data_IF_042099671705
#
_entry.id   IF_042099671705
#
_cell.length_a   1.000
_cell.length_b   1.000
_cell.length_c   1.000
_cell.angle_alpha   90.00
_cell.angle_beta   90.00
_cell.angle_gamma   90.00
#
_symmetry.space_group_name_H-M   'P 1'
#
loop_
_entity.id
_entity.type
_entity.pdbx_description
1 polymer ?
#
# COMPACT_ATOMS: atom_id res chain seq x y z
N UNK A 1 23.39 5.81 -7.93
CA UNK A 1 21.83 5.47 -7.06
C UNK A 1 22.68 5.32 -5.64
N UNK A 2 22.26 6.49 -4.58
CA UNK A 2 22.62 5.69 -3.47
C UNK A 2 21.74 4.35 -2.89
N UNK A 3 22.53 3.72 -1.82
CA UNK A 3 21.81 2.18 -1.15
C UNK A 3 20.16 2.36 -1.16
N UNK A 4 19.39 1.56 -1.15
CA UNK A 4 18.15 1.76 -0.85
C UNK A 4 17.49 2.44 0.85
N UNK A 5 16.97 3.16 0.95
CA UNK A 5 16.21 3.28 2.51
C UNK A 5 16.05 1.77 2.90
N UNK A 6 16.87 1.11 3.52
CA UNK A 6 16.55 -0.06 3.98
C UNK A 6 16.22 -0.05 5.84
N UNK A 7 14.78 0.69 6.14
CA UNK A 7 14.55 0.55 7.57
C UNK A 7 15.36 -0.64 8.49
N UNK A 8 15.56 -1.47 7.90
CA UNK A 8 15.29 -2.77 8.96
C UNK A 8 16.99 -3.08 9.08
N UNK A 9 17.44 -2.01 8.85
CA UNK A 9 19.15 -2.13 9.49
C UNK A 9 19.62 -3.55 9.28
N UNK A 10 19.36 -4.31 8.55
CA UNK A 10 19.89 -5.74 8.30
C UNK A 10 19.32 -6.51 9.18
N UNK A 11 18.33 -6.62 10.11
CA UNK A 11 17.64 -7.35 11.25
C UNK A 11 15.96 -7.55 10.63
N UNK A 12 16.27 -8.58 10.53
CA UNK A 12 15.00 -9.71 10.00
C UNK A 12 13.67 -9.46 11.01
N UNK A 13 12.78 -8.81 10.72
CA UNK A 13 11.54 -9.04 11.50
C UNK A 13 11.32 -10.13 11.47
N UNK A 14 11.12 -10.78 12.65
CA UNK A 14 10.15 -12.07 12.71
C UNK A 14 8.80 -11.99 13.20
N UNK A 15 8.82 -12.91 11.59
CA UNK A 15 7.35 -13.00 10.92
C UNK A 15 6.57 -13.63 12.48
N UNK A 16 7.08 -14.10 13.38
CA UNK A 16 6.51 -14.91 14.29
C UNK A 16 6.59 -13.67 15.76
N UNK A 17 5.01 -14.02 16.67
CA UNK A 17 5.50 -13.49 18.40
C UNK A 17 6.66 -14.42 19.25
N UNK A 18 7.20 -13.73 19.83
CA UNK A 18 7.99 -14.38 20.49
C UNK A 18 7.44 -15.22 21.87
N UNK A 19 8.02 -16.26 22.48
CA UNK A 19 7.41 -17.07 23.29
C UNK A 19 7.28 -16.24 24.71
N UNK A 20 8.00 -15.24 24.80
CA UNK A 20 7.88 -14.30 26.14
C UNK A 20 6.73 -13.01 25.48
N UNK A 21 5.99 -13.04 24.58
CA UNK A 21 5.00 -11.87 24.33
C UNK A 21 4.19 -11.85 25.17
N UNK A 22 3.78 -10.74 25.29
CA UNK A 22 3.04 -9.96 26.32
C UNK A 22 1.60 -10.39 26.59
N UNK A 23 0.95 -10.52 25.19
CA UNK A 23 -0.07 -11.25 25.12
C UNK A 23 -0.15 -12.89 24.97
N UNK A 24 -0.59 -13.15 26.10
CA UNK A 24 -0.01 -15.36 26.13
C UNK A 24 -0.78 -15.79 24.89
N UNK A 25 -1.62 -15.06 24.07
CA UNK A 25 -2.28 -16.02 22.79
C UNK A 25 -1.87 -15.58 21.88
N UNK A 26 -0.84 -15.31 21.69
CA UNK A 26 0.03 -14.49 20.28
C UNK A 26 1.46 -15.04 20.59
N UNK A 27 2.10 -15.87 21.27
CA UNK A 27 3.62 -16.79 20.68
C UNK A 27 3.24 -17.89 19.73
N UNK A 28 3.93 -18.65 18.71
CA UNK A 28 4.38 -19.03 17.91
C UNK A 28 3.42 -18.25 16.71
N UNK A 29 2.22 -17.46 16.65
CA UNK A 29 1.23 -17.23 16.26
C UNK A 29 2.40 -16.17 14.63
N UNK A 30 1.49 -16.14 13.49
CA UNK A 30 2.50 -14.99 12.82
C UNK A 30 1.95 -13.52 12.77
N UNK A 31 2.59 -12.40 13.00
CA UNK A 31 2.47 -11.25 12.96
C UNK A 31 1.59 -11.14 11.99
N UNK A 32 0.53 -10.81 11.33
CA UNK A 32 0.27 -10.45 10.24
C UNK A 32 -1.47 -11.21 10.10
N UNK A 33 -1.66 -12.17 10.08
CA UNK A 33 -2.12 -13.81 10.22
C UNK A 33 -3.34 -13.65 11.23
N UNK A 34 -3.62 -12.21 11.51
CA UNK A 34 -5.24 -12.28 12.72
C UNK A 34 -6.07 -11.86 12.38
N UNK A 35 -6.72 -12.25 11.40
CA UNK A 35 -8.42 -11.57 11.08
C UNK A 35 -8.27 -10.53 10.91
N UNK A 36 -8.53 -9.83 10.01
CA UNK A 36 -9.47 -8.44 9.42
C UNK A 36 -10.97 -9.10 9.91
N UNK A 37 -11.32 -9.86 10.25
CA UNK A 37 -12.73 -10.05 10.73
C UNK A 37 -13.34 -9.39 11.78
N UNK A 38 -12.38 -8.64 12.69
CA UNK A 38 -12.25 -8.28 13.96
C UNK A 38 -12.19 -6.83 14.36
N UNK A 39 -12.04 -6.62 13.14
CA UNK A 39 -11.47 -4.86 13.08
C UNK A 39 -12.76 -4.32 12.72
N UNK A 40 -13.37 -4.75 12.53
CA UNK A 40 -14.64 -4.62 11.90
C UNK A 40 -15.93 -4.61 13.58
N UNK A 41 -15.45 -3.87 14.32
CA UNK A 41 -16.15 -3.44 15.78
C UNK A 41 -17.30 -2.48 14.82
N UNK A 42 -17.72 -2.58 14.33
CA UNK A 42 -19.04 -1.95 13.98
C UNK A 42 -20.40 -3.21 14.17
N UNK A 43 -21.11 -3.06 15.43
CA UNK A 43 -22.23 -3.83 16.16
C UNK A 43 -22.78 -4.17 14.58
N UNK A 44 -22.35 -6.03 14.72
CA UNK A 44 -23.07 -6.49 13.90
C UNK A 44 -24.70 -6.78 13.78
N UNK A 45 -25.18 -5.93 13.55
CA UNK A 45 -27.00 -6.23 14.59
C UNK A 45 -27.41 -5.39 13.16
N UNK A 46 -28.09 -6.57 11.98
CA UNK A 46 -29.65 -6.27 11.23
C UNK A 46 -30.06 -5.31 11.77
N UNK A 47 -30.67 -4.25 10.93
CA UNK A 47 -31.84 -3.80 11.39
C UNK A 47 -32.94 -4.40 11.68
N UNK A 48 -33.01 -5.93 10.72
CA UNK A 48 -34.14 -6.14 9.61
C UNK A 48 -34.82 -7.70 10.93
N UNK A 49 -33.72 -7.90 11.53
CA UNK A 49 -33.86 -9.62 12.52
C UNK A 49 -34.67 -9.02 13.51
N UNK A 50 -35.80 -8.70 13.63
CA UNK A 50 -36.67 -9.26 14.65
C UNK A 50 -37.20 -11.20 14.49
N UNK A 51 -36.09 -11.68 14.66
CA UNK A 51 -35.72 -13.39 14.84
C UNK A 51 -36.31 -13.86 13.72
N UNK A 52 -35.85 -13.50 12.19
CA UNK A 52 -36.30 -14.60 11.42
C UNK A 52 -35.08 -14.71 10.86
N UNK A 53 -34.72 -16.03 10.05
CA UNK A 53 -33.73 -16.77 10.47
C UNK A 53 -33.57 -16.53 8.37
N UNK A 54 -32.86 -15.66 8.16
CA UNK A 54 -33.12 -15.19 6.77
C UNK A 54 -31.96 -14.44 6.16
N UNK A 55 -31.34 -13.42 7.18
CA UNK A 55 -29.90 -12.29 6.53
C UNK A 55 -28.39 -13.40 6.80
N UNK A 56 -27.61 -13.61 5.97
CA UNK A 56 -26.42 -13.98 6.31
C UNK A 56 -25.90 -12.87 6.09
N UNK A 57 -25.31 -12.22 7.30
CA UNK A 57 -24.22 -11.13 7.25
C UNK A 57 -23.47 -10.58 6.00
N UNK A 58 -22.54 -12.34 6.17
CA UNK A 58 -21.72 -12.65 4.99
C UNK A 58 -21.57 -12.24 3.72
N UNK A 59 -23.00 -12.82 3.03
CA UNK A 59 -23.05 -12.18 1.79
C UNK A 59 -23.41 -10.61 1.05
N UNK A 60 -24.16 -9.92 1.93
CA UNK A 60 -24.50 -9.06 2.13
C UNK A 60 -23.94 -7.93 2.05
N UNK A 61 -22.19 -7.92 2.97
CA UNK A 61 -21.34 -7.35 3.10
C UNK A 61 -19.84 -7.67 1.88
N UNK A 62 -20.67 -9.01 1.24
CA UNK A 62 -19.90 -9.09 0.17
C UNK A 62 -19.91 -8.67 -1.36
N UNK A 63 -21.18 -8.33 -1.20
CA UNK A 63 -21.85 -7.73 -2.63
C UNK A 63 -22.04 -6.44 -2.23
N UNK A 64 -22.03 -5.79 -0.96
CA UNK A 64 -22.15 -4.28 -0.57
C UNK A 64 -20.56 -3.31 -1.34
N UNK A 65 -20.52 -2.50 -2.39
CA UNK A 65 -19.24 -1.55 -2.48
C UNK A 65 -19.26 -0.63 -1.04
N UNK A 66 -17.98 -0.26 -1.25
CA UNK A 66 -17.87 1.24 -0.33
C UNK A 66 -18.30 2.08 -0.66
N UNK A 67 -18.77 3.04 0.37
CA UNK A 67 -19.10 4.42 -0.06
C UNK A 67 -17.93 5.37 -0.93
N UNK A 68 -17.09 5.06 -0.61
CA UNK A 68 -15.65 5.54 -1.49
C UNK A 68 -16.00 5.15 -2.94
N UNK A 69 -15.78 3.60 -3.10
CA UNK A 69 -15.80 3.19 -4.41
C UNK A 69 -17.63 3.70 -4.85
N UNK A 70 -18.49 3.55 -4.26
CA UNK A 70 -19.81 4.28 -5.56
C UNK A 70 -19.80 5.58 -5.43
N UNK A 71 -18.67 6.55 -4.81
CA UNK A 71 -18.60 8.02 -5.19
C UNK A 71 -17.73 8.46 -6.09
N UNK A 72 -16.84 6.93 -6.51
CA UNK A 72 -15.31 7.20 -7.20
C UNK A 72 -16.04 6.98 -8.69
N UNK A 73 -17.39 5.55 -8.57
CA UNK A 73 -18.15 5.18 -10.25
C UNK A 73 -18.78 6.17 -10.10
N UNK A 74 -19.45 6.97 -9.74
CA UNK A 74 -20.55 7.94 -9.93
C UNK A 74 -19.90 9.22 -10.59
N UNK A 75 -18.64 9.46 -10.78
CA UNK A 75 -17.83 10.18 -11.44
C UNK A 75 -17.09 9.64 -13.00
N UNK A 76 -17.38 8.15 -13.28
CA UNK A 76 -16.58 7.86 -14.32
C UNK A 76 -15.18 6.93 -13.85
N UNK A 77 -14.80 7.02 -12.96
CA UNK A 77 -13.31 6.74 -12.74
C UNK A 77 -13.56 5.18 -12.50
N UNK A 78 -12.42 4.97 -12.60
CA UNK A 78 -12.23 3.17 -12.23
C UNK A 78 -11.68 3.10 -11.21
N UNK A 79 -12.02 2.24 -9.91
CA UNK A 79 -10.71 2.38 -8.78
C UNK A 79 -9.77 0.86 -8.73
N UNK A 80 -9.20 0.90 -9.11
CA UNK A 80 -7.90 0.09 -8.88
C UNK A 80 -7.43 -0.59 -7.18
N UNK A 81 -7.93 -1.64 -6.82
CA UNK A 81 -7.72 -2.46 -5.41
C UNK A 81 -6.00 -2.75 -5.67
N UNK A 82 -5.16 -2.22 -5.04
CA UNK A 82 -3.68 -3.02 -4.53
C UNK A 82 -4.37 -4.31 -3.69
N UNK A 83 -3.57 -5.44 -3.40
CA UNK A 83 -3.38 -6.37 -2.37
C UNK A 83 -2.92 -5.95 -1.53
N UNK A 84 -3.44 -5.92 -0.04
CA UNK A 84 -2.72 -5.86 1.63
C UNK A 84 -1.81 -5.92 1.67
N UNK A 85 -1.12 -6.59 1.42
CA UNK A 85 0.16 -6.82 1.18
C UNK A 85 1.75 -6.24 0.51
N UNK A 86 1.25 -6.13 -0.73
CA UNK A 86 1.56 -5.68 -1.98
C UNK A 86 1.45 -4.08 -1.79
N UNK A 87 1.14 -3.46 -0.96
CA UNK A 87 0.24 -2.53 -0.74
C UNK A 87 1.83 -1.74 0.10
N UNK A 88 2.37 -2.46 0.68
CA UNK A 88 3.82 -2.07 1.66
C UNK A 88 5.07 -2.24 1.14
N UNK A 89 4.93 -2.89 -0.54
CA UNK A 89 6.22 -2.56 -1.26
C UNK A 89 6.39 -1.40 -2.02
N UNK A 90 7.18 -0.44 -1.74
CA UNK A 90 6.99 1.06 -2.37
C UNK A 90 7.01 0.78 -3.60
N UNK A 91 7.86 -0.14 -4.01
CA UNK A 91 8.18 -0.38 -5.34
C UNK A 91 6.78 -0.82 -6.49
N UNK A 92 5.23 -0.85 -6.26
CA UNK A 92 4.67 -0.91 -6.47
C UNK A 92 3.51 -0.04 -6.81
N UNK A 93 4.26 1.28 -6.41
CA UNK A 93 3.08 2.43 -6.27
C UNK A 93 3.88 3.86 -6.79
N UNK A 94 3.81 3.90 -8.05
CA UNK A 94 4.41 4.64 -8.78
C UNK A 94 4.29 6.24 -8.30
N UNK A 95 3.76 6.86 -7.74
CA UNK A 95 3.17 8.07 -6.97
C UNK A 95 4.31 8.20 -6.11
N UNK A 96 4.61 6.87 -5.57
CA UNK A 96 5.79 6.97 -4.43
C UNK A 96 7.63 7.63 -5.30
N UNK A 97 7.96 6.94 -6.33
CA UNK A 97 8.48 7.02 -7.23
C UNK A 97 8.48 8.61 -7.78
N UNK A 98 7.18 9.62 -8.01
CA UNK A 98 7.29 10.26 -8.22
C UNK A 98 7.32 11.84 -7.03
N UNK A 99 7.25 11.16 -5.70
CA UNK A 99 6.97 12.32 -4.72
C UNK A 99 8.72 11.77 -4.69
N UNK A 100 9.26 10.90 -4.54
CA UNK A 100 10.98 10.53 -4.29
C UNK A 100 12.07 11.75 -5.27
N UNK A 101 11.18 11.73 -6.08
CA UNK A 101 11.87 12.72 -7.51
C UNK A 101 11.63 13.86 -7.51
N UNK A 102 10.39 14.06 -6.84
CA UNK A 102 10.03 15.67 -6.04
C UNK A 102 10.74 16.17 -5.00
N UNK A 103 11.12 14.87 -3.64
CA UNK A 103 11.46 15.45 -2.88
C UNK A 103 12.80 15.57 -2.77
N UNK A 104 13.65 15.05 -3.58
CA UNK A 104 15.15 14.85 -3.82
C UNK A 104 15.20 16.34 -4.60
N UNK A 105 14.65 16.71 -5.47
CA UNK A 105 14.55 18.46 -6.14
C UNK A 105 14.59 19.18 -5.02
N UNK A 106 13.35 19.26 -4.07
CA UNK A 106 13.17 20.19 -3.00
C UNK A 106 14.83 20.09 -1.84
N UNK A 107 15.23 18.84 -1.74
CA UNK A 107 16.51 18.71 -0.99
C UNK A 107 17.30 19.57 -1.79
N UNK A 108 17.59 19.36 -3.39
CA UNK A 108 19.19 20.14 -3.40
C UNK A 108 18.51 21.92 -3.88
N UNK A 109 17.01 21.76 -3.61
CA UNK A 109 16.63 23.64 -3.99
C UNK A 109 16.61 24.63 -2.79
N UNK A 110 15.93 23.83 -1.79
CA UNK A 110 15.25 23.94 -0.44
C UNK A 110 16.49 24.46 0.60
N UNK A 111 16.09 25.97 0.80
CA UNK A 111 17.22 26.64 2.56
C UNK A 111 16.66 25.87 3.24
N UNK A 112 15.72 24.46 3.54
CA UNK A 112 15.45 24.11 4.86
C UNK A 112 15.04 25.31 5.73
N UNK A 113 14.24 26.41 4.98
CA UNK A 113 13.17 27.12 5.44
C UNK A 113 11.36 26.78 5.01
N UNK A 114 10.34 26.90 5.97
CA UNK A 114 9.22 26.68 5.31
C UNK A 114 8.89 27.71 4.19
N UNK A 115 8.71 28.78 4.38
CA UNK A 115 8.37 29.20 3.62
C UNK A 115 8.89 29.22 1.79
N UNK A 116 10.26 28.93 1.97
CA UNK A 116 11.48 28.48 1.22
C UNK A 116 10.63 26.67 0.09
N UNK A 117 10.37 26.23 1.36
CA UNK A 117 9.62 24.60 0.96
C UNK A 117 8.58 25.04 0.29
N UNK A 118 7.48 25.91 0.54
CA UNK A 118 6.36 26.64 -0.24
C UNK A 118 7.11 27.42 -1.55
N UNK A 119 7.90 27.56 -1.71
CA UNK A 119 8.03 28.57 -3.20
C UNK A 119 8.61 27.44 -3.60
N UNK A 120 9.50 26.30 -3.39
CA UNK A 120 10.11 25.93 -4.21
C UNK A 120 9.35 23.90 -4.35
N UNK A 121 8.30 23.69 -3.63
CA UNK A 121 7.33 22.55 -4.25
C UNK A 121 6.46 22.58 -5.33
N UNK A 122 5.70 23.89 -5.99
CA UNK A 122 5.24 23.51 -7.11
C UNK A 122 6.26 23.66 -8.53
N UNK A 123 7.66 24.00 -8.34
CA UNK A 123 8.15 23.64 -9.01
C UNK A 123 9.11 22.60 -9.01
N UNK A 124 9.13 22.03 -7.84
CA UNK A 124 9.74 20.30 -8.05
C UNK A 124 8.75 19.57 -8.49
N UNK A 125 7.50 19.90 -8.23
CA UNK A 125 6.68 18.98 -8.76
C UNK A 125 6.34 18.93 -10.38
N UNK A 126 6.41 20.05 -10.86
CA UNK A 126 6.22 20.58 -12.30
C UNK A 126 7.95 19.40 -12.84
N UNK A 127 8.90 19.55 -12.25
CA UNK A 127 10.45 19.53 -12.80
C UNK A 127 10.14 17.79 -12.94
N UNK A 128 8.91 16.92 -12.35
CA UNK A 128 9.48 15.73 -13.08
C UNK A 128 7.91 15.54 -14.42
N UNK A 129 8.85 15.06 -15.37
CA UNK A 129 7.97 15.12 -16.94
C UNK A 129 7.23 13.95 -16.75
N UNK A 130 6.47 14.34 -17.62
CA UNK A 130 5.45 12.84 -18.10
C UNK A 130 6.32 12.11 -18.50
N UNK A 131 6.91 12.01 -19.13
CA UNK A 131 8.29 11.02 -19.54
C UNK A 131 8.58 10.13 -18.48
N UNK A 132 8.83 10.68 -17.27
CA UNK A 132 9.41 9.67 -15.81
C UNK A 132 8.42 9.45 -15.68
N UNK A 133 7.42 10.07 -15.20
CA UNK A 133 5.85 9.67 -14.73
C UNK A 133 5.54 7.89 -15.71
N UNK A 134 5.43 8.56 -16.92
CA UNK A 134 5.41 6.91 -17.91
C UNK A 134 6.20 5.69 -17.25
N UNK A 135 7.58 6.59 -17.16
CA UNK A 135 8.49 5.27 -17.06
C UNK A 135 8.54 4.78 -15.74
N UNK A 136 7.99 5.55 -14.59
CA UNK A 136 7.55 4.74 -12.99
C UNK A 136 6.52 4.04 -12.91
N UNK A 137 5.31 4.43 -13.81
CA UNK A 137 4.32 3.32 -13.72
C UNK A 137 4.54 2.34 -14.68
N UNK A 138 5.14 2.39 -15.61
CA UNK A 138 5.93 1.08 -16.70
C UNK A 138 6.68 0.05 -15.67
N UNK A 139 7.54 0.84 -14.70
CA UNK A 139 8.55 -0.03 -13.61
C UNK A 139 7.70 -0.77 -12.70
N UNK A 140 6.17 0.15 -12.08
CA UNK A 140 5.47 -1.08 -11.67
C UNK A 140 4.57 -1.83 -12.14
N UNK A 141 4.57 -1.83 -13.57
CA UNK A 141 3.57 -2.94 -14.26
C UNK A 141 4.23 -4.14 -14.68
N UNK A 142 5.60 -4.06 -15.08
CA UNK A 142 6.67 -5.12 -14.93
C UNK A 142 6.80 -6.24 -13.40
N UNK A 143 7.34 -4.77 -12.68
CA UNK A 143 6.72 -5.71 -11.14
C UNK A 143 5.64 -6.44 -10.81
N UNK A 144 4.55 -6.10 -11.27
CA UNK A 144 3.49 -6.28 -11.03
C UNK A 144 3.07 -7.71 -12.05
N UNK A 145 3.80 -7.93 -12.94
CA UNK A 145 4.04 -9.04 -13.95
C UNK A 145 5.01 -10.26 -13.75
N UNK A 146 6.37 -9.98 -12.91
CA UNK A 146 7.13 -10.07 -12.24
C UNK A 146 6.33 -11.18 -10.74
N UNK A 147 5.87 -10.79 -10.32
CA UNK A 147 5.13 -11.03 -8.95
C UNK A 147 3.62 -12.24 -9.50
N UNK A 148 3.16 -11.88 -10.66
CA UNK A 148 2.35 -12.33 -11.14
C UNK A 148 2.73 -14.16 -11.44
N UNK A 149 3.94 -14.30 -11.87
CA UNK A 149 4.59 -15.27 -12.63
C UNK A 149 5.26 -15.89 -11.84
N UNK A 150 5.18 -15.24 -10.25
CA UNK A 150 5.84 -15.97 -8.97
C UNK A 150 7.42 -15.55 -8.43
N UNK A 151 8.14 -14.67 -9.41
CA UNK A 151 9.35 -14.32 -9.06
C UNK A 151 8.87 -13.56 -7.95
N UNK A 152 9.83 -13.60 -7.08
CA UNK A 152 10.49 -12.81 -5.61
C UNK A 152 11.43 -11.86 -5.91
N UNK A 153 11.21 -11.11 -5.12
CA UNK A 153 12.04 -9.90 -5.13
C UNK A 153 13.65 -10.50 -4.64
N UNK A 154 14.73 -9.65 -5.27
CA UNK A 154 16.24 -9.70 -5.31
C UNK A 154 16.39 -11.01 -5.89
N UNK A 155 15.37 -11.93 -6.62
CA UNK A 155 16.43 -13.00 -7.45
C UNK A 155 17.38 -12.36 -8.73
N UNK A 156 17.90 -12.65 -9.09
CA UNK A 156 18.77 -12.78 -10.59
C UNK A 156 17.43 -12.47 -11.46
N UNK A 157 16.28 -13.02 -12.05
CA UNK A 157 15.37 -13.39 -12.57
C UNK A 157 14.30 -12.22 -12.19
N UNK A 158 14.21 -11.42 -11.38
CA UNK A 158 13.84 -10.54 -11.21
C UNK A 158 14.29 -8.91 -11.99
N UNK A 159 15.49 -8.96 -11.76
CA UNK A 159 16.58 -8.02 -12.54
C UNK A 159 16.47 -8.07 -12.80
N UNK A 160 16.67 -8.95 -13.94
CA UNK A 160 16.57 -9.32 -15.42
C UNK A 160 15.73 -8.94 -15.78
N UNK A 161 14.21 -8.60 -15.36
CA UNK A 161 13.05 -8.10 -15.61
C UNK A 161 12.27 -6.78 -15.56
N UNK A 162 12.77 -6.32 -14.56
CA UNK A 162 12.37 -5.30 -14.11
C UNK A 162 13.16 -3.97 -14.41
#
# INVERSE_FOLDING_TARGET
MRQGFDHNHGIPLAMFFPNNYHRLELPEKAKGLERCTDQRKMIKVCPTTLGRSGCDPSRDFQEQKSLLEEQILARNHEVIFYPKFHLFHCELNFVERYWCAAKYYVQEHCEYSLDGLRTVLPTALNSVSTVSINRYYNHCVRVIEAYSKGVDYDTKEFTARV
#
